data_IF_444783562907
#
_entry.id   IF_444783562907
#
_cell.length_a   1.000
_cell.length_b   1.000
_cell.length_c   1.000
_cell.angle_alpha   90.00
_cell.angle_beta   90.00
_cell.angle_gamma   90.00
#
_symmetry.space_group_name_H-M   'P 1'
#
loop_
_entity.id
_entity.type
_entity.pdbx_description
1 polymer ?
#
# COMPACT_ATOMS: atom_id res chain seq x y z
N UNK A 1 -42.57 -32.68 39.02
CA UNK A 1 -42.55 -31.82 39.78
C UNK A 1 -41.95 -30.99 38.80
N UNK A 2 -42.66 -30.09 37.37
CA UNK A 2 -43.42 -29.23 37.38
C UNK A 2 -42.19 -27.77 37.90
N UNK A 3 -41.99 -26.80 37.15
CA UNK A 3 -43.04 -26.13 36.26
C UNK A 3 -42.04 -25.63 35.09
N UNK A 4 -41.98 -25.37 33.79
CA UNK A 4 -42.63 -24.05 32.98
C UNK A 4 -43.05 -22.71 33.62
N UNK A 5 -42.49 -22.39 32.65
CA UNK A 5 -43.45 -21.03 32.47
C UNK A 5 -42.93 -20.29 31.13
N UNK A 6 -43.76 -20.19 30.52
CA UNK A 6 -43.98 -19.43 28.85
C UNK A 6 -44.35 -17.86 28.71
N UNK A 7 -44.35 -16.57 28.54
CA UNK A 7 -44.98 -15.57 27.76
C UNK A 7 -44.37 -14.73 26.94
N UNK A 8 -44.39 -14.73 25.59
CA UNK A 8 -45.43 -13.88 24.70
C UNK A 8 -46.08 -12.67 25.09
N UNK A 9 -46.04 -11.54 24.38
CA UNK A 9 -47.57 -10.66 23.92
C UNK A 9 -46.64 -9.45 22.64
N UNK A 10 -47.30 -9.63 21.27
CA UNK A 10 -47.01 -8.83 20.74
C UNK A 10 -48.04 -7.59 21.21
N UNK A 11 -47.92 -6.28 20.16
CA UNK A 11 -48.60 -5.30 20.37
C UNK A 11 -48.60 -4.75 18.64
N UNK A 12 -49.88 -4.23 18.20
CA UNK A 12 -50.15 -3.54 16.82
C UNK A 12 -51.27 -2.32 17.18
N UNK A 13 -51.46 -1.56 16.67
CA UNK A 13 -52.51 -0.45 16.36
C UNK A 13 -51.46 0.67 15.30
N UNK A 14 -51.80 0.58 14.49
CA UNK A 14 -53.14 1.78 13.73
C UNK A 14 -52.79 3.26 14.20
N UNK A 15 -52.81 4.85 13.11
CA UNK A 15 -52.82 4.59 11.98
C UNK A 15 -53.17 6.06 11.97
N UNK A 16 -53.73 6.86 10.44
CA UNK A 16 -53.73 8.36 10.40
C UNK A 16 -53.25 8.99 9.20
N UNK A 17 -54.10 8.91 8.38
CA UNK A 17 -54.22 10.20 7.09
C UNK A 17 -54.72 11.23 7.73
N UNK A 18 -54.12 12.57 6.56
CA UNK A 18 -55.00 13.23 5.91
C UNK A 18 -54.10 13.98 5.25
N UNK A 19 -54.72 14.25 4.23
CA UNK A 19 -54.79 14.95 2.68
C UNK A 19 -54.30 16.79 3.03
N UNK A 20 -54.04 17.26 1.76
CA UNK A 20 -54.61 19.03 1.27
C UNK A 20 -53.16 19.88 1.05
N UNK A 21 -53.23 20.22 0.25
CA UNK A 21 -53.62 20.44 -1.07
C UNK A 21 -53.32 22.32 -2.09
N UNK A 22 -53.09 22.28 -3.01
CA UNK A 22 -52.86 23.30 -3.86
C UNK A 22 -51.75 24.33 -3.47
N UNK A 23 -51.37 25.44 -4.69
CA UNK A 23 -51.81 25.65 -6.04
C UNK A 23 -50.54 26.12 -6.81
N UNK A 24 -50.95 26.48 -8.01
CA UNK A 24 -50.03 26.77 -9.11
C UNK A 24 -49.21 27.78 -9.20
N UNK A 25 -48.44 27.74 -10.61
CA UNK A 25 -48.39 28.94 -11.35
C UNK A 25 -47.20 29.70 -10.98
N UNK A 26 -46.69 31.18 -11.95
CA UNK A 26 -46.20 30.23 -13.46
C UNK A 26 -45.43 31.13 -14.11
N UNK A 27 -44.15 31.12 -14.67
CA UNK A 27 -43.62 31.85 -15.54
C UNK A 27 -42.98 33.22 -15.77
N UNK A 28 -42.17 33.59 -15.64
CA UNK A 28 -41.24 34.23 -16.95
C UNK A 28 -39.88 34.61 -16.98
N UNK A 29 -39.30 34.56 -18.05
CA UNK A 29 -38.00 35.02 -18.36
C UNK A 29 -38.37 36.43 -19.29
N UNK A 30 -37.54 37.25 -19.85
CA UNK A 30 -37.06 37.94 -20.77
C UNK A 30 -37.03 39.59 -19.95
N UNK A 31 -35.24 40.01 -20.50
CA UNK A 31 -34.68 41.35 -21.55
C UNK A 31 -33.68 41.51 -20.71
N UNK A 32 -32.83 41.63 -21.72
CA UNK A 32 -32.70 42.71 -22.41
C UNK A 32 -31.26 42.66 -23.57
N UNK A 33 -31.58 43.49 -24.69
CA UNK A 33 -30.76 44.07 -25.81
C UNK A 33 -28.90 44.27 -25.31
N UNK A 34 -28.18 43.98 -26.19
CA UNK A 34 -27.92 44.28 -27.80
C UNK A 34 -26.65 45.47 -27.76
N UNK A 35 -25.68 45.29 -27.86
CA UNK A 35 -24.74 45.86 -28.93
C UNK A 35 -23.80 47.19 -28.08
N UNK A 36 -22.60 46.85 -27.92
CA UNK A 36 -21.43 47.56 -28.76
C UNK A 36 -20.04 47.29 -28.58
N UNK A 37 -19.31 47.84 -30.05
CA UNK A 37 -17.96 47.33 -30.13
C UNK A 37 -16.76 48.75 -29.65
N UNK A 38 -16.13 47.98 -29.28
CA UNK A 38 -14.67 48.26 -28.44
C UNK A 38 -13.47 47.84 -28.47
N UNK A 39 -12.61 48.57 -28.98
CA UNK A 39 -11.22 47.87 -29.52
C UNK A 39 -10.52 48.35 -27.97
N UNK A 40 -9.60 47.30 -28.16
CA UNK A 40 -8.19 47.25 -27.08
C UNK A 40 -7.34 46.25 -27.04
N UNK A 41 -5.79 46.40 -27.24
CA UNK A 41 -4.92 45.39 -26.82
C UNK A 41 -5.02 44.54 -25.77
N UNK A 42 -4.47 43.30 -25.53
CA UNK A 42 -3.42 42.87 -25.09
C UNK A 42 -3.63 40.96 -25.13
N UNK A 43 -2.81 40.62 -25.74
CA UNK A 43 -1.72 38.93 -25.48
C UNK A 43 -2.27 38.51 -23.96
N UNK A 44 -2.40 37.19 -24.57
CA UNK A 44 -2.44 35.85 -23.68
C UNK A 44 -1.85 35.00 -24.78
N UNK A 45 -0.94 34.71 -25.43
CA UNK A 45 -0.09 32.95 -25.81
C UNK A 45 -0.89 32.06 -24.98
N UNK A 46 -1.29 31.22 -25.29
CA UNK A 46 -1.33 29.28 -24.93
C UNK A 46 -3.05 29.87 -24.76
N UNK A 47 -3.85 29.61 -26.08
CA UNK A 47 -5.46 28.65 -25.95
C UNK A 47 -4.98 27.11 -25.88
N UNK A 48 -4.81 25.94 -24.83
CA UNK A 48 -5.69 24.65 -25.45
C UNK A 48 -6.71 24.51 -25.75
N UNK A 49 -6.73 24.18 -26.93
CA UNK A 49 -7.81 23.25 -27.75
C UNK A 49 -7.94 21.76 -26.86
N UNK A 50 -9.18 20.97 -26.93
CA UNK A 50 -9.26 19.98 -26.37
C UNK A 50 -9.03 18.95 -27.49
N UNK A 51 -8.66 17.67 -27.39
CA UNK A 51 -8.18 16.24 -28.00
C UNK A 51 -8.64 16.48 -29.38
N UNK A 52 -7.62 15.87 -30.08
CA UNK A 52 -7.17 14.21 -30.91
C UNK A 52 -6.01 14.31 -31.63
N UNK A 53 -4.96 13.53 -31.33
CA UNK A 53 -4.39 12.54 -32.07
C UNK A 53 -3.19 13.13 -31.29
N UNK A 54 -2.31 11.47 -31.03
CA UNK A 54 -0.97 11.46 -30.86
C UNK A 54 0.15 12.22 -30.59
N UNK A 55 0.22 12.15 -29.03
CA UNK A 55 1.16 13.17 -28.26
C UNK A 55 2.38 12.81 -28.38
N UNK A 56 3.77 13.40 -28.97
CA UNK A 56 5.07 13.55 -29.03
C UNK A 56 5.69 13.04 -28.13
N UNK A 57 6.80 12.07 -28.56
CA UNK A 57 7.95 11.49 -27.24
C UNK A 57 8.57 12.96 -27.46
N UNK A 58 8.82 14.12 -26.49
CA UNK A 58 9.71 14.89 -26.34
C UNK A 58 10.71 14.33 -25.26
N UNK A 59 12.15 14.04 -25.64
CA UNK A 59 12.96 14.59 -25.12
C UNK A 59 13.38 13.94 -23.19
N UNK A 60 14.08 12.60 -23.66
CA UNK A 60 15.09 11.77 -22.87
C UNK A 60 15.51 10.33 -23.57
N UNK A 61 16.87 11.11 -23.38
CA UNK A 61 17.61 10.22 -24.34
C UNK A 61 18.19 9.27 -23.35
N UNK A 62 18.40 8.09 -23.51
CA UNK A 62 18.45 6.68 -22.51
C UNK A 62 18.44 5.41 -23.50
N UNK A 63 19.54 5.02 -24.22
CA UNK A 63 19.84 4.09 -25.18
C UNK A 63 18.50 3.22 -25.36
N UNK A 64 18.35 2.86 -26.71
CA UNK A 64 17.37 2.38 -27.01
C UNK A 64 16.41 1.03 -26.53
N UNK A 65 15.14 1.36 -26.63
CA UNK A 65 14.53 0.06 -27.09
C UNK A 65 12.74 0.79 -28.00
N UNK A 66 12.99 -0.29 -28.53
CA UNK A 66 12.37 0.02 -29.87
C UNK A 66 10.30 0.13 -29.63
N UNK A 67 9.78 1.07 -30.06
CA UNK A 67 8.32 1.37 -29.25
C UNK A 67 7.78 0.80 -30.67
N UNK A 68 7.16 -0.65 -29.83
CA UNK A 68 5.82 -0.87 -30.56
C UNK A 68 5.61 -2.60 -29.97
N UNK A 69 5.02 -2.64 -29.10
CA UNK A 69 4.57 -3.58 -28.31
C UNK A 69 3.13 -3.58 -27.42
N UNK A 70 1.69 -3.44 -27.83
CA UNK A 70 0.90 -3.87 -26.94
C UNK A 70 0.50 -3.38 -25.89
N UNK A 71 -1.17 -1.97 -25.32
CA UNK A 71 -0.81 -1.44 -24.72
C UNK A 71 -2.21 -2.31 -23.37
N UNK A 72 -1.68 -3.46 -23.05
CA UNK A 72 -1.94 -4.46 -21.79
C UNK A 72 -0.51 -5.05 -21.53
N UNK A 73 0.28 -5.45 -22.02
CA UNK A 73 1.71 -6.01 -21.49
C UNK A 73 2.68 -5.18 -21.53
N UNK A 74 2.44 -4.00 -21.68
CA UNK A 74 4.17 -3.45 -22.07
C UNK A 74 4.13 -2.74 -20.30
N UNK A 75 3.20 -2.46 -19.62
CA UNK A 75 3.35 -2.08 -18.24
C UNK A 75 4.43 -2.82 -17.30
N UNK A 76 4.03 -3.99 -17.62
CA UNK A 76 4.75 -5.22 -16.77
C UNK A 76 6.34 -4.69 -17.29
N UNK A 77 6.66 -5.00 -18.38
CA UNK A 77 8.06 -4.72 -19.09
C UNK A 77 8.55 -3.38 -18.88
N UNK A 78 8.24 -2.03 -19.28
CA UNK A 78 8.45 -1.09 -18.49
C UNK A 78 8.78 -0.84 -17.25
N UNK A 79 8.18 -2.01 -16.35
CA UNK A 79 8.62 -1.65 -14.94
C UNK A 79 9.90 -2.56 -14.65
N UNK A 80 9.93 -3.49 -15.30
CA UNK A 80 11.42 -4.23 -15.46
C UNK A 80 12.67 -3.87 -15.52
N UNK A 81 12.10 -2.76 -16.96
CA UNK A 81 13.35 -1.74 -17.05
C UNK A 81 14.36 -0.63 -15.92
N UNK A 82 13.12 -0.61 -15.83
CA UNK A 82 13.30 0.70 -14.22
C UNK A 82 13.48 -0.08 -13.48
N UNK A 83 13.10 -1.52 -12.97
CA UNK A 83 13.80 -2.52 -11.85
C UNK A 83 14.94 -2.57 -11.75
N UNK A 84 15.72 -3.30 -12.95
CA UNK A 84 16.92 -2.98 -13.19
C UNK A 84 17.66 -1.57 -13.40
N UNK A 85 16.94 -0.83 -12.26
CA UNK A 85 17.89 0.37 -11.95
C UNK A 85 17.39 0.62 -10.29
N UNK A 86 16.54 -0.49 -9.59
CA UNK A 86 16.11 0.09 -8.11
C UNK A 86 17.17 -1.17 -7.18
N UNK A 87 18.35 -0.47 -6.97
CA UNK A 87 19.26 -0.97 -6.26
C UNK A 87 19.86 -2.03 -6.04
N UNK A 88 20.41 -2.35 -4.96
CA UNK A 88 20.97 -3.67 -4.95
C UNK A 88 20.04 -4.36 -3.70
N UNK A 89 20.38 -5.89 -3.50
CA UNK A 89 19.33 -5.89 -2.49
C UNK A 89 18.65 -5.84 -1.08
N UNK A 90 19.85 -4.75 -0.49
CA UNK A 90 19.57 -4.29 0.83
C UNK A 90 18.42 -3.18 0.26
N UNK A 91 18.87 -2.23 -0.85
CA UNK A 91 17.62 -1.19 -1.11
C UNK A 91 16.70 -1.76 -1.10
N UNK A 92 15.97 -2.84 -1.72
CA UNK A 92 15.41 -3.51 -2.01
C UNK A 92 13.85 -3.71 -0.85
N UNK A 93 15.11 -4.33 0.63
CA UNK A 93 14.82 -4.82 1.37
C UNK A 93 14.06 -3.72 2.34
N UNK A 94 15.13 -2.65 2.16
CA UNK A 94 14.97 -1.38 3.17
C UNK A 94 13.73 -0.34 2.23
N UNK A 95 13.01 -0.85 0.71
CA UNK A 95 12.22 0.27 0.53
C UNK A 95 10.87 -0.85 1.05
N UNK A 96 11.28 -2.44 1.03
CA UNK A 96 10.27 -2.72 1.50
C UNK A 96 9.60 -2.81 3.29
N UNK A 97 10.59 -2.24 3.94
CA UNK A 97 10.63 -1.77 5.09
C UNK A 97 9.31 -0.62 5.30
N UNK A 98 10.04 0.40 4.44
CA UNK A 98 9.50 2.16 4.91
C UNK A 98 8.08 1.45 3.80
N UNK A 99 7.39 0.74 2.89
CA UNK A 99 6.21 -0.16 2.88
C UNK A 99 5.38 -0.28 3.86
N UNK A 100 6.21 -1.46 5.01
CA UNK A 100 5.25 -1.75 5.65
C UNK A 100 5.33 -0.69 6.58
N UNK A 101 6.17 -0.22 7.41
CA UNK A 101 5.96 1.01 8.36
C UNK A 101 4.80 1.92 7.90
N UNK A 102 5.02 2.19 6.58
CA UNK A 102 3.84 3.32 5.96
C UNK A 102 2.33 2.09 5.99
N UNK A 103 2.29 1.15 5.89
CA UNK A 103 1.36 0.83 5.81
C UNK A 103 0.58 0.35 7.87
N UNK A 104 1.72 0.41 9.11
CA UNK A 104 1.68 0.70 10.25
C UNK A 104 1.22 1.88 10.77
N UNK A 105 1.36 3.19 9.90
CA UNK A 105 1.22 4.48 9.93
C UNK A 105 -0.18 4.27 9.80
N UNK A 106 -0.88 3.75 8.60
CA UNK A 106 -1.93 4.40 8.20
C UNK A 106 -2.98 3.49 8.88
N UNK A 107 -2.55 2.24 9.95
CA UNK A 107 -3.20 1.37 10.75
C UNK A 107 -3.35 2.15 12.21
N UNK A 108 -2.50 3.12 12.66
CA UNK A 108 -2.42 4.13 13.32
C UNK A 108 -3.17 4.89 13.36
N UNK A 109 -3.86 5.25 12.07
CA UNK A 109 -4.37 6.55 11.60
C UNK A 109 -6.10 6.12 12.00
N UNK A 110 -6.28 5.28 12.59
CA UNK A 110 -7.48 4.35 12.48
C UNK A 110 -8.21 4.53 14.02
N UNK A 111 -9.33 4.41 14.11
CA UNK A 111 -10.25 4.59 15.38
C UNK A 111 -11.55 3.11 15.21
N UNK A 112 -11.68 2.67 16.70
CA UNK A 112 -12.64 1.66 16.69
C UNK A 112 -13.61 1.50 15.66
N UNK A 113 -14.32 2.43 15.12
CA UNK A 113 -15.12 2.55 14.48
C UNK A 113 -14.92 1.69 12.85
N UNK A 114 -13.46 2.00 12.86
CA UNK A 114 -13.27 1.49 11.44
C UNK A 114 -13.00 0.20 11.04
N UNK A 115 -13.06 -0.42 11.98
CA UNK A 115 -12.89 -1.91 11.75
C UNK A 115 -12.66 -2.75 10.32
N UNK A 116 -13.37 -2.28 9.40
CA UNK A 116 -13.32 -2.99 7.72
C UNK A 116 -11.70 -2.76 7.11
N UNK A 117 -11.81 -1.25 7.74
CA UNK A 117 -10.27 -0.86 7.45
C UNK A 117 -9.44 -0.65 7.86
N UNK A 118 -9.30 -1.54 9.37
CA UNK A 118 -8.50 -2.14 9.78
C UNK A 118 -7.81 -3.50 9.80
N UNK A 119 -9.00 -4.25 9.28
CA UNK A 119 -9.38 -5.29 8.44
C UNK A 119 -8.54 -5.48 7.20
N UNK A 120 -8.31 -4.82 6.26
CA UNK A 120 -7.60 -4.38 4.80
C UNK A 120 -6.24 -4.31 5.17
N UNK A 121 -5.67 -3.45 6.22
CA UNK A 121 -4.47 -2.89 5.92
C UNK A 121 -3.62 -3.87 7.18
N UNK A 122 -4.64 -4.54 7.85
CA UNK A 122 -3.95 -6.02 8.01
C UNK A 122 -3.37 -7.07 7.51
N UNK A 123 -4.38 -6.90 6.37
CA UNK A 123 -4.36 -8.26 5.50
C UNK A 123 -3.02 -8.01 4.52
N UNK A 124 -3.17 -6.63 4.37
CA UNK A 124 -2.05 -5.89 3.31
C UNK A 124 -0.66 -6.23 3.66
N UNK A 125 -0.39 -5.98 5.16
CA UNK A 125 0.42 -5.86 5.72
C UNK A 125 1.07 -7.15 6.06
N UNK A 126 -0.12 -8.25 6.43
CA UNK A 126 0.48 -9.75 6.54
C UNK A 126 1.20 -10.10 5.19
N UNK A 127 0.84 -9.66 3.81
CA UNK A 127 1.30 -10.24 2.83
C UNK A 127 2.32 -9.21 2.29
N UNK A 128 2.90 -8.13 2.88
CA UNK A 128 4.04 -7.43 2.75
C UNK A 128 5.08 -7.64 3.65
N UNK A 129 4.64 -8.23 4.90
CA UNK A 129 6.02 -9.01 5.41
C UNK A 129 6.09 -10.74 5.37
N UNK A 130 4.87 -11.05 4.72
CA UNK A 130 5.10 -12.44 4.30
C UNK A 130 6.02 -12.32 3.19
N UNK A 131 6.06 -11.67 2.19
CA UNK A 131 6.95 -11.37 0.62
C UNK A 131 8.41 -11.06 1.23
N UNK A 132 8.57 -10.29 2.14
CA UNK A 132 9.46 -9.74 2.67
C UNK A 132 10.85 -10.80 3.64
N UNK A 133 9.85 -11.59 4.27
CA UNK A 133 10.73 -12.55 5.14
C UNK A 133 10.93 -13.60 4.44
N UNK A 134 10.38 -14.07 3.24
CA UNK A 134 10.38 -15.20 2.46
C UNK A 134 12.00 -14.56 1.37
N UNK A 135 11.93 -13.36 0.93
CA UNK A 135 13.26 -12.99 0.27
C UNK A 135 14.28 -12.91 1.36
N UNK A 136 14.34 -12.88 2.58
CA UNK A 136 15.51 -13.01 3.70
C UNK A 136 15.85 -14.42 4.34
N UNK A 137 14.46 -14.94 4.28
CA UNK A 137 14.59 -16.20 4.68
C UNK A 137 15.20 -17.34 3.91
N UNK A 138 15.00 -17.21 3.04
CA UNK A 138 15.28 -17.92 1.67
C UNK A 138 16.68 -17.78 1.21
N UNK A 139 16.89 -16.19 1.34
CA UNK A 139 18.31 -15.81 0.34
C UNK A 139 19.32 -15.60 1.27
N UNK A 140 18.87 -14.01 1.84
CA UNK A 140 19.44 -13.35 3.03
C UNK A 140 20.15 -14.01 3.86
N UNK A 141 19.61 -14.27 4.52
CA UNK A 141 19.96 -15.49 5.93
C UNK A 141 21.05 -16.25 5.59
N UNK A 142 20.69 -17.71 4.71
CA UNK A 142 21.11 -18.60 4.13
C UNK A 142 22.72 -17.88 4.35
N UNK A 143 22.71 -16.56 2.69
CA UNK A 143 24.08 -16.26 2.60
C UNK A 143 24.73 -15.47 3.08
N UNK A 144 23.96 -14.52 4.83
CA UNK A 144 25.36 -14.47 5.63
C UNK A 144 25.24 -15.38 6.50
N UNK A 145 24.97 -16.61 6.74
CA UNK A 145 25.41 -18.04 7.30
C UNK A 145 26.63 -18.15 7.08
N UNK A 146 26.80 -18.30 5.03
CA UNK A 146 28.03 -19.04 4.10
C UNK A 146 28.89 -17.96 4.25
N UNK A 147 28.81 -16.49 4.98
CA UNK A 147 29.78 -15.35 5.01
C UNK A 147 30.19 -15.22 6.80
N UNK A 148 29.49 -16.43 7.31
CA UNK A 148 30.47 -16.49 8.64
C UNK A 148 29.32 -15.56 9.89
N UNK A 149 28.14 -15.00 9.43
CA UNK A 149 27.87 -14.42 10.16
C UNK A 149 26.32 -14.84 11.02
N UNK A 150 26.52 -16.02 11.19
CA UNK A 150 25.45 -16.62 11.96
C UNK A 150 24.90 -15.84 13.41
N UNK A 151 25.36 -15.69 13.53
CA UNK A 151 24.87 -15.35 15.03
C UNK A 151 23.76 -14.22 14.70
N UNK A 152 23.89 -12.95 13.88
CA UNK A 152 22.91 -11.86 13.97
C UNK A 152 21.74 -12.81 12.72
N UNK A 153 22.35 -13.26 11.97
CA UNK A 153 21.23 -14.49 11.00
C UNK A 153 20.26 -15.34 11.92
N UNK A 154 20.85 -16.09 12.92
CA UNK A 154 19.82 -16.61 14.00
C UNK A 154 18.79 -15.93 14.23
N UNK A 155 19.33 -14.75 15.17
CA UNK A 155 18.93 -13.48 15.50
C UNK A 155 17.54 -13.33 14.96
N UNK A 156 18.01 -12.48 13.45
CA UNK A 156 16.66 -12.11 12.84
C UNK A 156 16.09 -12.73 12.33
N UNK A 157 16.58 -14.30 12.01
CA UNK A 157 14.97 -15.27 11.97
C UNK A 157 14.10 -16.00 13.10
N UNK A 158 14.82 -15.41 14.31
CA UNK A 158 13.99 -15.31 15.61
C UNK A 158 13.01 -14.33 15.88
N UNK A 159 13.54 -13.25 15.66
CA UNK A 159 12.79 -11.88 15.36
C UNK A 159 11.36 -12.15 14.72
N UNK A 160 11.47 -13.06 12.90
CA UNK A 160 10.78 -13.68 12.34
C UNK A 160 9.24 -14.03 13.14
N UNK A 161 9.95 -14.78 13.93
CA UNK A 161 8.86 -15.89 14.65
C UNK A 161 8.35 -15.07 15.40
N UNK A 162 8.52 -13.66 16.04
CA UNK A 162 7.68 -12.91 16.70
C UNK A 162 6.80 -12.55 15.66
N UNK A 163 7.27 -11.75 14.83
CA UNK A 163 6.55 -10.98 13.84
C UNK A 163 5.38 -12.07 13.67
N UNK A 164 5.14 -13.34 13.25
CA UNK A 164 4.23 -14.24 13.08
C UNK A 164 3.22 -14.25 14.10
N UNK A 165 3.60 -14.08 15.74
CA UNK A 165 3.03 -14.05 16.94
C UNK A 165 2.19 -12.76 16.84
N UNK A 166 2.47 -11.75 16.49
CA UNK A 166 2.20 -10.52 16.23
C UNK A 166 0.81 -10.65 15.37
N UNK A 167 0.76 -10.96 14.21
CA UNK A 167 0.06 -11.41 13.16
C UNK A 167 -1.37 -11.92 13.84
N UNK A 168 -0.87 -12.91 14.14
CA UNK A 168 -1.85 -14.05 14.73
C UNK A 168 -2.55 -12.90 15.54
N UNK A 169 -1.87 -12.71 16.60
CA UNK A 169 -2.73 -12.07 17.78
C UNK A 169 -3.50 -10.73 17.43
N UNK A 170 -3.04 -10.17 16.46
CA UNK A 170 -4.07 -9.09 16.06
C UNK A 170 -5.10 -9.73 14.87
N UNK A 171 -4.95 -10.97 14.32
CA UNK A 171 -5.88 -11.91 13.35
C UNK A 171 -7.11 -12.47 14.61
N UNK A 172 -6.60 -12.56 15.56
CA UNK A 172 -7.63 -13.13 16.58
C UNK A 172 -8.24 -11.91 17.44
N UNK A 173 -7.85 -10.78 18.05
CA UNK A 173 -8.37 -9.85 19.04
C UNK A 173 -9.86 -9.74 18.81
N UNK A 174 -9.66 -9.39 17.29
CA UNK A 174 -10.88 -8.42 16.48
C UNK A 174 -10.43 -7.21 16.33
N UNK A 175 -10.66 -6.47 15.21
CA UNK A 175 -9.98 -4.91 14.52
C UNK A 175 -10.93 -3.96 15.55
N UNK A 176 -12.08 -4.36 16.21
CA UNK A 176 -12.53 -3.71 17.64
C UNK A 176 -12.13 -3.20 18.68
N UNK A 177 -10.99 -4.20 19.03
CA UNK A 177 -10.79 -4.58 20.10
C UNK A 177 -10.00 -3.23 20.90
N UNK A 178 -10.13 -2.63 22.21
CA UNK A 178 -9.82 -1.60 22.74
C UNK A 178 -7.91 -1.45 22.59
N UNK A 179 -7.50 -2.69 22.90
CA UNK A 179 -6.08 -2.87 22.86
C UNK A 179 -5.40 -3.09 21.46
N UNK A 180 -6.06 -2.86 20.47
CA UNK A 180 -5.98 -3.04 18.99
C UNK A 180 -5.03 -1.96 18.70
N UNK A 181 -4.73 -0.82 18.87
CA UNK A 181 -3.55 0.51 18.74
C UNK A 181 -2.50 -0.01 19.15
N UNK A 182 -2.84 -0.31 20.59
CA UNK A 182 -1.40 -0.86 21.28
C UNK A 182 -0.70 -1.68 20.84
N UNK A 183 -1.25 -2.85 20.68
CA UNK A 183 -0.55 -4.11 20.33
C UNK A 183 0.18 -3.73 18.77
N UNK A 184 -0.72 -2.78 17.28
CA UNK A 184 0.03 -2.21 16.44
C UNK A 184 1.00 -1.69 16.48
N UNK A 185 0.81 -0.79 17.43
CA UNK A 185 2.20 0.15 18.16
C UNK A 185 3.66 -0.30 18.73
N UNK A 186 3.59 -1.48 19.60
CA UNK A 186 4.51 -2.09 20.01
C UNK A 186 4.83 -3.24 18.87
N UNK A 187 3.93 -3.98 17.63
CA UNK A 187 4.46 -4.51 16.44
C UNK A 187 5.17 -3.63 15.05
N UNK A 188 4.85 -2.28 15.31
CA UNK A 188 5.29 -1.30 14.54
C UNK A 188 7.14 -1.16 15.32
N UNK A 189 6.95 -1.06 16.09
CA UNK A 189 8.16 -0.44 16.95
C UNK A 189 8.96 -1.76 16.81
N UNK A 190 8.50 -3.20 17.17
CA UNK A 190 9.39 -4.32 16.95
C UNK A 190 10.23 -4.39 15.17
N UNK A 191 9.19 -4.14 14.13
CA UNK A 191 9.48 -4.21 13.04
C UNK A 191 10.38 -2.75 12.67
N UNK A 192 10.25 -1.52 12.87
CA UNK A 192 11.18 -0.56 13.29
C UNK A 192 12.90 -0.94 13.69
N UNK A 193 12.60 -1.79 14.85
CA UNK A 193 13.56 -2.44 15.41
C UNK A 193 14.80 -3.01 14.41
N UNK A 194 14.10 -4.23 14.15
CA UNK A 194 14.50 -5.31 13.11
C UNK A 194 14.73 -4.52 11.34
N UNK A 195 13.90 -3.23 11.15
CA UNK A 195 15.17 -2.89 10.44
C UNK A 195 15.84 -2.13 10.05
N UNK A 196 16.06 -1.24 11.41
CA UNK A 196 17.28 -0.66 11.69
C UNK A 196 18.59 -1.33 11.84
N UNK A 197 18.62 -2.78 12.45
CA UNK A 197 19.39 -3.33 13.08
C UNK A 197 20.57 -4.14 11.59
N UNK A 198 19.33 -4.41 10.60
CA UNK A 198 19.35 -4.82 9.04
C UNK A 198 20.28 -3.73 8.55
N UNK A 199 19.81 -2.62 8.27
CA UNK A 199 19.88 -1.43 7.26
C UNK A 199 20.94 -0.97 7.90
N UNK A 200 21.42 -0.84 9.35
CA UNK A 200 22.54 -0.01 9.41
C UNK A 200 23.47 -0.59 10.03
N UNK A 201 23.64 -1.93 10.65
CA UNK A 201 24.63 -2.81 11.33
C UNK A 201 24.76 -3.96 10.37
N UNK A 202 23.63 -5.06 9.82
CA UNK A 202 24.28 -6.01 9.40
C UNK A 202 24.14 -6.26 7.97
N UNK A 203 23.50 -5.19 7.19
CA UNK A 203 23.65 -5.28 5.87
C UNK A 203 25.03 -4.47 4.98
N UNK A 204 25.46 -3.41 5.64
CA UNK A 204 26.25 -2.93 5.53
C UNK A 204 27.51 -3.54 5.82
N UNK A 205 27.67 -4.42 6.82
CA UNK A 205 29.16 -5.27 7.18
C UNK A 205 28.70 -6.62 6.08
N UNK A 206 28.08 -7.04 5.78
CA UNK A 206 27.60 -7.81 4.70
C UNK A 206 28.54 -7.62 3.83
N UNK A 207 27.92 -6.60 3.09
CA UNK A 207 28.19 -6.13 1.94
C UNK A 207 29.47 -5.72 1.96
N UNK A 208 30.26 -4.99 2.88
CA UNK A 208 31.32 -4.78 2.38
C UNK A 208 32.19 -6.14 2.27
N UNK A 209 31.67 -6.87 2.45
CA UNK A 209 32.75 -8.50 2.54
C UNK A 209 32.39 -9.30 1.20
N UNK A 210 31.05 -8.70 0.27
CA UNK A 210 31.19 -8.98 -0.60
C UNK A 210 31.71 -8.57 -2.11
N UNK A 211 32.07 -9.80 -2.77
CA UNK A 211 32.54 -9.19 -4.36
C UNK A 211 31.33 -8.46 -5.11
N UNK A 212 31.56 -7.62 -6.54
CA UNK A 212 30.63 -7.09 -7.11
C UNK A 212 29.29 -8.67 -7.97
N UNK A 213 30.11 -9.27 -8.02
CA UNK A 213 29.53 -10.65 -8.40
C UNK A 213 28.32 -11.43 -7.66
N UNK A 214 28.84 -11.24 -6.20
CA UNK A 214 28.31 -11.83 -5.81
C UNK A 214 26.83 -11.34 -4.91
N UNK A 215 27.20 -9.85 -4.88
CA UNK A 215 26.13 -9.09 -4.40
C UNK A 215 25.15 -9.06 -5.76
N UNK A 216 25.40 -8.75 -6.27
CA UNK A 216 24.82 -9.13 -8.01
C UNK A 216 23.97 -10.20 -8.16
N UNK A 217 24.77 -11.43 -7.78
CA UNK A 217 23.84 -12.73 -7.82
C UNK A 217 22.79 -12.70 -6.50
N UNK A 218 23.00 -12.36 -5.11
CA UNK A 218 21.94 -11.85 -4.12
C UNK A 218 21.13 -10.76 -4.77
N UNK A 219 20.88 -9.85 -5.05
CA UNK A 219 20.04 -9.34 -6.06
C UNK A 219 18.84 -9.66 -6.59
N UNK A 220 20.30 -11.12 -7.73
CA UNK A 220 19.04 -11.26 -8.65
C UNK A 220 18.04 -12.58 -7.98
N UNK A 221 18.62 -12.69 -6.90
CA UNK A 221 17.56 -13.83 -5.77
C UNK A 221 16.68 -13.53 -4.94
N UNK A 222 17.25 -12.43 -4.46
CA UNK A 222 15.67 -11.46 -4.34
C UNK A 222 14.72 -10.76 -5.03
N UNK A 223 14.99 -10.56 -5.78
CA UNK A 223 14.35 -9.78 -6.85
C UNK A 223 13.12 -11.26 -7.38
N UNK A 224 14.06 -12.54 -7.66
CA UNK A 224 13.00 -13.96 -8.15
C UNK A 224 12.27 -13.95 -7.20
N UNK A 225 13.00 -14.32 -5.59
CA UNK A 225 12.15 -14.42 -4.86
C UNK A 225 10.92 -13.56 -4.82
N UNK A 226 10.79 -12.38 -5.07
CA UNK A 226 9.83 -11.21 -3.99
C UNK A 226 8.73 -11.67 -5.37
N UNK A 227 9.40 -11.50 -6.41
CA UNK A 227 8.68 -11.77 -7.68
C UNK A 227 7.33 -13.13 -7.69
N UNK A 228 8.11 -14.03 -7.12
CA UNK A 228 7.00 -15.07 -7.22
C UNK A 228 5.79 -15.26 -5.87
N UNK A 229 5.85 -14.30 -4.91
CA UNK A 229 5.35 -13.67 -3.81
C UNK A 229 4.25 -12.64 -3.93
N UNK A 230 4.50 -12.05 -5.27
CA UNK A 230 3.95 -11.13 -5.13
C UNK A 230 2.81 -10.87 -6.35
#
# INVERSE_FOLDING_TARGET
>A
MATRTQSRTTNRSTGGTNKSSGDQSRSRSAESNRNENRSGDERSAFSFGKSSGTGALVGATLAGVAIGMAANYGRKFLMQGLEATVGDWDAILATEHDAALAIFDKMLATDESQTFKRKMLLMKLTHALDKHAHQEEMVVYPALREAGIRVEADQLEEEHGEVKTYLYKLQQMGADSPTWLETVREFRALISRHAHMEEEEVFPSFKQNLTEEQNAKITNLVNRDGFWMA
#
